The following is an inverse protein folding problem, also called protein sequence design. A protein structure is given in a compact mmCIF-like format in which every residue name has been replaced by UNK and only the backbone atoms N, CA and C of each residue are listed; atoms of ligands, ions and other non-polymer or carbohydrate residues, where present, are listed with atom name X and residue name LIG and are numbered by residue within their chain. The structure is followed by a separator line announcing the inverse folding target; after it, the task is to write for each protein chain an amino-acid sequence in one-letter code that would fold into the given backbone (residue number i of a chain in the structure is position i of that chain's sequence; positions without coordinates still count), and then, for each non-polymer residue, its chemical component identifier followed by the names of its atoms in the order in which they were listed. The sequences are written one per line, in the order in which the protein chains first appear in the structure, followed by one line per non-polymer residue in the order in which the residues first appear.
data_IF_026683842460
#
_entry.id   IF_026683842460
#
_cell.length_a   1.000
_cell.length_b   1.000
_cell.length_c   1.000
_cell.angle_alpha   90.00
_cell.angle_beta   90.00
_cell.angle_gamma   90.00
#
_symmetry.space_group_name_H-M   'P 1'
#
loop_
_entity.id
_entity.type
_entity.pdbx_description
1 polymer ?
#
# COMPACT_ATOMS: atom_id res chain seq x y z
N UNK A 1 -10.99 5.60 -5.83
CA UNK A 1 -10.15 6.37 -5.08
C UNK A 1 -10.54 7.60 -5.10
N UNK A 2 -11.85 7.93 -4.21
CA UNK A 2 -12.15 9.05 -4.60
C UNK A 2 -12.20 10.40 -3.21
N UNK A 3 -12.04 9.54 -1.88
CA UNK A 3 -11.50 10.46 -0.62
C UNK A 3 -10.33 11.55 -1.44
N UNK A 4 -9.13 11.15 -2.22
CA UNK A 4 -8.12 11.68 -2.48
C UNK A 4 -8.30 12.83 -3.41
N UNK A 5 -9.59 12.70 -4.16
CA UNK A 5 -9.22 14.18 -5.45
C UNK A 5 -9.58 15.43 -5.11
N UNK A 6 -10.34 15.22 -4.11
CA UNK A 6 -10.25 17.29 -4.25
C UNK A 6 -9.17 17.63 -3.14
N UNK A 7 -8.51 18.99 -3.70
CA UNK A 7 -7.53 19.07 -2.87
C UNK A 7 -7.13 19.79 -1.66
N UNK A 8 -6.64 19.24 -0.83
CA UNK A 8 -6.63 19.95 0.53
C UNK A 8 -7.76 19.49 1.44
N UNK A 9 -8.26 18.21 1.04
CA UNK A 9 -8.89 17.26 1.85
C UNK A 9 -8.53 16.57 2.73
N UNK A 10 -7.85 15.89 1.89
CA UNK A 10 -7.05 14.36 2.73
C UNK A 10 -6.18 14.81 3.06
N UNK A 11 -4.79 15.79 2.81
CA UNK A 11 -3.93 16.56 3.38
C UNK A 11 -4.26 16.99 4.48
N UNK A 12 -5.41 17.72 4.81
CA UNK A 12 -5.96 18.32 6.44
C UNK A 12 -5.75 17.33 6.85
N UNK A 13 -6.42 16.19 6.84
CA UNK A 13 -6.35 15.07 7.69
C UNK A 13 -5.05 14.44 8.00
N UNK A 14 -4.61 13.65 7.16
CA UNK A 14 -3.53 13.68 7.47
C UNK A 14 -2.15 14.31 8.09
N UNK A 15 -2.64 15.52 7.97
CA UNK A 15 -1.45 16.63 8.63
C UNK A 15 -1.65 17.34 9.59
N UNK A 16 -2.71 17.02 10.31
CA UNK A 16 -3.65 17.38 11.56
C UNK A 16 -2.91 16.57 12.23
N UNK A 17 -2.37 15.25 12.43
CA UNK A 17 -1.36 14.52 13.01
C UNK A 17 -0.52 13.24 12.00
N UNK A 18 0.30 13.99 12.02
CA UNK A 18 1.72 13.34 10.96
C UNK A 18 1.44 12.08 11.34
N UNK A 19 1.88 11.62 12.81
CA UNK A 19 2.66 10.54 13.66
C UNK A 19 1.32 9.41 13.65
N UNK A 20 0.43 10.07 14.15
CA UNK A 20 -1.14 9.18 14.34
C UNK A 20 -1.72 8.50 13.24
N UNK A 21 -1.50 9.34 11.56
CA UNK A 21 -2.05 8.89 10.03
C UNK A 21 -1.25 8.04 9.98
N UNK A 22 0.25 7.74 10.12
CA UNK A 22 0.98 7.17 9.42
C UNK A 22 1.69 5.57 10.43
N UNK A 23 0.76 5.96 12.11
CA UNK A 23 0.83 4.84 13.09
C UNK A 23 -0.75 3.86 12.44
N UNK A 24 -1.59 4.93 12.20
CA UNK A 24 -3.05 3.86 11.35
C UNK A 24 -2.36 3.32 10.66
N UNK A 25 -1.65 3.73 9.20
CA UNK A 25 -1.43 3.06 8.32
C UNK A 25 -0.61 2.04 8.12
N UNK A 26 0.46 2.11 9.17
CA UNK A 26 1.74 1.28 9.29
C UNK A 26 0.64 0.10 9.73
N UNK A 27 0.51 -0.15 11.19
CA UNK A 27 -0.49 -0.74 11.63
C UNK A 27 -1.42 -1.75 11.18
N UNK A 28 -2.17 -0.81 10.53
CA UNK A 28 -3.56 -0.84 9.61
C UNK A 28 -3.59 -1.87 8.31
N UNK A 29 -2.50 -1.87 7.76
CA UNK A 29 -1.92 -2.21 6.18
C UNK A 29 -1.12 -3.19 6.82
N UNK A 30 -0.78 -3.69 7.78
CA UNK A 30 0.08 -4.92 8.30
C UNK A 30 -0.31 -6.21 8.09
N UNK A 31 0.34 -7.05 8.13
CA UNK A 31 -0.42 -8.88 8.31
C UNK A 31 -1.15 -8.64 10.16
N UNK A 32 -0.40 -8.20 10.69
CA UNK A 32 -0.94 -8.26 12.04
C UNK A 32 -2.53 -7.83 12.34
N UNK A 33 -2.98 -6.22 11.43
CA UNK A 33 -3.78 -6.03 11.26
C UNK A 33 -5.18 -7.21 10.91
N UNK A 34 -4.51 -8.26 10.53
CA UNK A 34 -5.47 -9.21 10.09
C UNK A 34 -6.66 -9.73 11.28
N UNK A 35 -5.25 -9.98 12.37
CA UNK A 35 -5.66 -10.90 13.92
C UNK A 35 -6.61 -10.18 14.09
N UNK A 36 -7.03 -8.56 14.12
CA UNK A 36 -7.51 -7.70 15.07
C UNK A 36 -8.91 -7.40 13.35
N UNK A 37 -9.86 -7.80 14.05
CA UNK A 37 -11.17 -7.81 13.31
C UNK A 37 -11.15 -6.41 12.82
N UNK A 38 -11.51 -5.92 11.51
CA UNK A 38 -12.16 -4.95 11.11
C UNK A 38 -11.32 -3.21 10.44
N UNK A 39 -9.93 -3.47 11.11
CA UNK A 39 -9.19 -2.27 10.66
C UNK A 39 -9.32 -1.97 9.18
N UNK A 40 -8.92 -3.30 8.47
CA UNK A 40 -8.87 -2.83 6.77
C UNK A 40 -10.14 -2.91 6.31
N UNK A 41 -11.47 -3.36 6.85
CA UNK A 41 -12.48 -3.35 6.70
C UNK A 41 -13.49 -1.72 6.65
N UNK A 42 -12.88 -1.42 7.78
CA UNK A 42 -13.23 0.15 8.91
C UNK A 42 -12.31 1.19 7.88
N UNK A 43 -11.31 0.74 6.73
CA UNK A 43 -10.66 2.08 6.07
C UNK A 43 -11.78 2.13 4.88
N UNK A 44 -12.11 1.18 4.92
CA UNK A 44 -13.21 0.61 3.36
C UNK A 44 -14.24 0.51 3.10
N UNK A 45 -15.16 0.40 4.20
CA UNK A 45 -16.54 0.60 4.31
C UNK A 45 -17.16 1.61 5.14
N UNK A 46 -17.02 2.63 4.49
CA UNK A 46 -17.28 4.23 5.26
C UNK A 46 -18.13 4.72 4.38
N UNK A 47 -19.12 5.85 5.16
CA UNK A 47 -20.15 6.25 4.63
C UNK A 47 -19.10 7.35 3.80
N UNK A 48 -19.87 8.30 2.25
CA UNK A 48 -19.26 8.49 1.12
C UNK A 48 -18.33 10.09 1.67
N UNK A 49 -19.40 10.60 2.83
CA UNK A 49 -18.70 11.59 3.60
C UNK A 49 -17.83 11.42 4.75
N UNK A 50 -17.52 10.21 5.10
CA UNK A 50 -16.54 9.91 6.04
C UNK A 50 -15.27 10.76 6.00
N UNK A 51 -13.99 10.93 6.79
CA UNK A 51 -13.00 10.95 6.65
C UNK A 51 -11.95 9.53 6.60
N UNK A 52 -11.05 9.24 6.32
CA UNK A 52 -10.47 8.05 6.09
C UNK A 52 -9.98 7.38 7.15
N UNK A 53 -9.98 8.14 8.13
CA UNK A 53 -9.34 8.11 10.05
C UNK A 53 -10.31 7.85 11.30
N UNK A 54 -11.64 8.50 10.47
CA UNK A 54 -12.90 8.71 11.60
C UNK A 54 -12.83 7.57 12.23
N UNK A 55 -13.18 7.47 13.42
CA UNK A 55 -13.83 6.42 14.40
C UNK A 55 -12.62 5.08 14.51
N UNK A 56 -11.56 5.36 14.03
CA UNK A 56 -10.75 4.44 14.12
C UNK A 56 -9.67 4.77 15.38
N UNK A 57 -9.41 3.42 16.18
CA UNK A 57 -8.77 3.89 17.39
C UNK A 57 -7.79 3.93 16.94
N UNK A 58 -6.53 4.51 18.20
CA UNK A 58 -5.71 4.83 18.52
C UNK A 58 -5.11 3.37 18.03
N UNK A 59 -3.46 3.56 17.67
CA UNK A 59 -2.89 2.48 17.98
C UNK A 59 -1.39 2.52 19.02
N UNK A 60 -1.47 1.84 19.77
CA UNK A 60 -0.29 2.14 20.87
C UNK A 60 0.82 1.41 19.95
N UNK A 61 1.54 1.95 20.06
CA UNK A 61 3.31 0.75 19.34
C UNK A 61 2.94 1.19 17.74
N UNK A 62 4.48 0.28 17.42
CA UNK A 62 4.46 -0.44 16.05
C UNK A 62 4.41 -1.77 15.84
N UNK A 63 4.51 -2.12 14.78
CA UNK A 63 4.06 -3.38 14.60
C UNK A 63 5.38 -4.12 14.57
N UNK A 64 5.59 -5.30 15.05
CA UNK A 64 6.71 -5.97 16.03
C UNK A 64 7.71 -6.34 14.27
N UNK A 65 7.52 -5.91 13.17
CA UNK A 65 8.42 -6.09 12.11
C UNK A 65 9.52 -4.52 12.06
N UNK A 66 8.82 -3.45 12.94
CA UNK A 66 9.60 -2.19 13.01
C UNK A 66 9.57 -1.54 14.20
N UNK A 67 10.42 -0.75 14.24
CA UNK A 67 11.01 0.09 15.77
C UNK A 67 10.12 1.51 15.81
N UNK A 68 10.06 2.15 17.24
CA UNK A 68 9.81 3.45 17.20
C UNK A 68 10.66 4.22 16.29
N UNK A 69 11.56 4.29 16.07
CA UNK A 69 12.77 4.97 15.68
C UNK A 69 12.36 4.82 13.74
N UNK A 70 12.00 3.73 13.31
CA UNK A 70 11.56 3.72 11.92
C UNK A 70 10.51 4.38 11.69
N UNK A 71 9.32 4.33 12.63
CA UNK A 71 8.03 4.98 12.65
C UNK A 71 9.00 6.92 12.60
N UNK A 72 9.61 7.09 13.45
CA UNK A 72 9.86 8.83 13.76
C UNK A 72 10.72 9.12 12.16
N UNK A 73 11.76 8.28 11.76
CA UNK A 73 12.15 8.43 10.37
C UNK A 73 10.80 8.89 9.60
N UNK A 74 10.12 8.22 9.26
CA UNK A 74 9.12 8.31 8.04
C UNK A 74 8.09 9.75 8.93
N UNK A 75 7.69 10.27 10.19
CA UNK A 75 7.18 11.15 10.58
C UNK A 75 7.89 12.76 10.16
N UNK A 76 9.30 12.13 9.96
CA UNK A 76 10.26 13.73 10.17
C UNK A 76 9.83 13.94 8.63
N UNK A 77 10.07 12.79 7.54
CA UNK A 77 10.36 12.90 6.31
C UNK A 77 8.80 13.34 5.48
N UNK A 78 7.23 13.08 6.20
CA UNK A 78 6.46 13.52 6.25
C UNK A 78 5.83 14.86 6.91
N UNK A 79 6.06 15.14 7.69
CA UNK A 79 6.17 16.64 8.38
C UNK A 79 7.09 17.32 7.44
N UNK A 80 7.97 17.45 6.76
CA UNK A 80 9.29 18.56 6.21
C UNK A 80 8.37 18.46 5.05
N UNK A 81 7.70 17.13 4.38
CA UNK A 81 7.38 16.68 2.69
C UNK A 81 6.03 17.28 2.67
N UNK A 82 4.99 17.18 3.24
CA UNK A 82 3.80 16.93 3.30
C UNK A 82 3.06 15.81 2.90
N UNK A 83 1.83 15.96 2.57
CA UNK A 83 1.60 14.75 2.33
C UNK A 83 0.54 15.13 0.84
N UNK A 84 0.72 16.61 -0.19
CA UNK A 84 0.30 16.58 -1.39
C UNK A 84 0.93 15.78 -2.58
N UNK A 85 2.20 16.05 -2.46
CA UNK A 85 2.86 15.10 -3.25
C UNK A 85 3.01 13.56 -3.81
N UNK A 86 2.69 12.80 -2.45
CA UNK A 86 2.13 12.02 -2.43
C UNK A 86 0.82 11.11 -2.73
N UNK A 87 0.04 11.89 -2.37
CA UNK A 87 -1.50 12.45 -2.53
C UNK A 87 -1.97 12.63 -4.36
N UNK A 88 -1.32 13.27 -4.41
CA UNK A 88 -0.96 13.64 -6.49
C UNK A 88 -1.22 12.32 -7.09
N UNK A 89 -0.19 11.29 -6.61
CA UNK A 89 -0.41 9.97 -7.67
C UNK A 89 -1.90 9.28 -7.64
N UNK A 90 -2.53 9.65 -6.98
CA UNK A 90 -3.83 9.26 -6.95
C UNK A 90 -5.27 10.39 -7.86
N UNK A 91 -4.53 11.59 -7.82
CA UNK A 91 -5.33 12.72 -8.40
C UNK A 91 -5.03 12.08 -9.55
N UNK A 92 -4.08 11.81 -10.41
CA UNK A 92 -3.66 11.28 -11.42
C UNK A 92 -3.89 9.52 -12.02
N UNK A 93 -4.83 9.20 -11.60
CA UNK A 93 -5.13 8.22 -11.78
C UNK A 93 -6.12 8.00 -13.09
N UNK A 94 -6.71 8.84 -13.22
CA UNK A 94 -7.71 9.01 -14.51
C UNK A 94 -7.03 9.67 -15.53
N UNK A 95 -6.10 10.34 -15.68
CA UNK A 95 -5.02 10.97 -16.11
C UNK A 95 -4.17 10.24 -16.88
N UNK A 96 -3.48 9.31 -15.98
CA UNK A 96 -2.68 7.88 -16.57
C UNK A 96 -3.43 7.42 -17.75
N UNK A 97 -4.67 6.81 -17.14
CA UNK A 97 -5.54 6.24 -17.96
C UNK A 97 -5.49 7.14 -19.46
N UNK A 98 -5.67 8.03 -19.42
CA UNK A 98 -6.34 8.82 -20.45
C UNK A 98 -5.26 9.18 -21.68
N UNK A 99 -4.10 9.44 -20.68
CA UNK A 99 -2.66 9.72 -21.55
C UNK A 99 -1.50 8.29 -21.80
N UNK A 100 -2.24 7.44 -21.53
CA UNK A 100 -1.13 6.48 -22.24
C UNK A 100 -2.39 5.27 -22.78
N UNK A 101 -2.97 5.52 -23.70
CA UNK A 101 -4.21 4.69 -24.44
C UNK A 101 -3.35 2.92 -25.51
N UNK A 102 -2.13 3.63 -25.55
CA UNK A 102 -1.25 2.73 -25.75
C UNK A 102 -0.75 1.19 -25.33
N UNK A 103 -1.13 1.69 -23.80
CA UNK A 103 -1.00 0.60 -22.64
C UNK A 103 -2.01 -0.15 -22.50
N UNK A 104 -3.52 0.11 -22.86
CA UNK A 104 -4.21 -0.50 -23.07
C UNK A 104 -4.29 -2.14 -23.04
N UNK A 105 -4.35 -3.02 -22.53
CA UNK A 105 -4.32 -4.58 -22.95
C UNK A 105 -2.43 -4.89 -23.46
N UNK A 106 -1.69 -4.20 -23.57
CA UNK A 106 -0.46 -4.42 -24.04
C UNK A 106 0.43 -5.39 -22.91
N UNK A 107 0.81 -6.43 -23.75
CA UNK A 107 2.01 -7.25 -22.88
C UNK A 107 2.62 -7.15 -22.81
N UNK A 108 3.20 -7.14 -21.65
CA UNK A 108 4.82 -6.82 -21.25
C UNK A 108 5.52 -8.54 -21.41
N UNK A 109 6.31 -8.35 -22.03
CA UNK A 109 7.09 -9.76 -22.70
C UNK A 109 8.62 -10.22 -21.59
N UNK A 110 8.36 -8.89 -20.86
CA UNK A 110 10.09 -8.95 -19.95
C UNK A 110 9.75 -10.19 -18.60
N UNK A 111 10.68 -10.53 -17.84
CA UNK A 111 10.62 -11.59 -17.38
C UNK A 111 10.15 -10.91 -15.90
N UNK A 112 9.18 -11.27 -15.10
CA UNK A 112 8.76 -10.01 -14.35
C UNK A 112 8.88 -10.87 -12.82
N UNK A 113 8.51 -10.82 -11.71
CA UNK A 113 8.40 -10.89 -10.58
C UNK A 113 7.46 -10.14 -9.43
N UNK A 114 6.53 -10.96 -9.33
CA UNK A 114 5.30 -10.42 -8.31
C UNK A 114 5.32 -10.99 -6.76
N UNK A 115 6.31 -10.44 -5.87
CA UNK A 115 6.00 -10.33 -4.94
C UNK A 115 5.12 -10.04 -4.27
N UNK A 116 3.80 -10.49 -3.14
CA UNK A 116 2.95 -10.21 -2.03
C UNK A 116 2.52 -10.48 -0.96
N UNK A 117 2.33 -10.20 0.15
CA UNK A 117 1.82 -10.66 1.14
C UNK A 117 0.35 -11.19 1.10
N UNK A 118 -0.31 -12.44 1.51
CA UNK A 118 -1.49 -12.63 1.22
C UNK A 118 -1.93 -12.53 1.65
N UNK A 119 -2.38 -11.19 2.81
CA UNK A 119 -2.80 -10.47 3.92
C UNK A 119 -2.99 -8.84 3.47
N UNK A 120 -2.24 -8.41 2.09
CA UNK A 120 -2.63 -7.28 1.90
C UNK A 120 -3.87 -7.20 1.38
N UNK A 121 -4.76 -5.90 2.02
CA UNK A 121 -5.73 -5.43 1.68
C UNK A 121 -6.11 -4.97 0.14
N UNK A 122 -5.04 -5.09 -0.33
CA UNK A 122 -4.82 -4.26 -1.77
C UNK A 122 -5.49 -5.21 -2.42
N UNK A 123 -5.08 -6.43 -2.48
CA UNK A 123 -5.82 -7.28 -3.46
C UNK A 123 -7.03 -7.91 -3.74
N UNK A 124 -8.05 -6.87 -2.54
CA UNK A 124 -9.51 -6.91 -2.57
C UNK A 124 -9.80 -5.72 -3.79
N UNK A 125 -8.96 -5.06 -4.34
CA UNK A 125 -9.28 -4.17 -5.28
C UNK A 125 -8.15 -4.22 -6.58
N UNK A 126 -7.57 -5.18 -6.44
CA UNK A 126 -6.97 -5.11 -8.04
C UNK A 126 -6.65 -7.07 -7.81
N UNK A 127 -7.58 -7.56 -8.65
CA UNK A 127 -7.81 -8.66 -9.28
C UNK A 127 -6.31 -9.29 -9.80
N UNK A 128 -5.57 -10.26 -9.38
CA UNK A 128 -4.28 -10.51 -10.53
C UNK A 128 -4.42 -11.54 -11.64
N UNK A 129 -5.87 -12.15 -12.14
CA UNK A 129 -6.28 -12.88 -13.36
C UNK A 129 -5.63 -11.90 -14.51
N UNK A 130 -6.37 -10.73 -14.15
CA UNK A 130 -5.96 -9.61 -15.94
C UNK A 130 -4.25 -9.52 -15.44
N UNK A 131 -3.28 -9.72 -14.86
CA UNK A 131 -1.89 -9.41 -15.05
C UNK A 131 -1.28 -10.43 -15.33
N UNK A 132 -1.82 -11.65 -14.79
CA UNK A 132 -1.34 -13.35 -15.65
C UNK A 132 -1.20 -13.12 -17.12
N UNK A 133 -2.58 -12.78 -17.82
CA UNK A 133 -2.94 -12.45 -18.73
C UNK A 133 -1.90 -11.45 -19.58
N UNK A 134 -1.89 -10.56 -19.07
CA UNK A 134 -1.13 -9.12 -19.79
C UNK A 134 0.79 -9.48 -19.51
N UNK A 135 1.22 -10.48 -18.66
CA UNK A 135 2.60 -10.45 -18.44
C UNK A 135 2.78 -12.07 -18.48
N UNK A 136 3.21 -12.59 -19.46
CA UNK A 136 3.34 -14.20 -20.01
C UNK A 136 4.47 -14.73 -19.24
N UNK A 137 5.10 -13.73 -18.73
CA UNK A 137 6.78 -14.38 -17.99
C UNK A 137 6.55 -14.00 -16.71
N UNK A 138 5.39 -14.09 -16.07
CA UNK A 138 5.31 -13.80 -14.64
C UNK A 138 6.02 -14.80 -13.78
N UNK A 139 6.64 -14.26 -12.89
CA UNK A 139 6.93 -15.44 -11.47
C UNK A 139 5.85 -14.57 -10.10
N UNK A 140 5.21 -15.48 -9.65
CA UNK A 140 4.74 -14.73 -8.59
C UNK A 140 5.02 -15.73 -7.17
N UNK A 141 4.79 -14.93 -6.37
CA UNK A 141 5.93 -14.87 -4.60
C UNK A 141 4.83 -14.86 -3.70
N UNK A 142 3.81 -15.66 -3.41
CA UNK A 142 3.32 -15.08 -2.04
C UNK A 142 3.49 -15.58 -0.80
N UNK A 143 3.41 -14.35 0.42
CA UNK A 143 4.07 -14.69 1.54
C UNK A 143 2.76 -14.28 2.39
N UNK A 144 2.95 -15.94 2.99
CA UNK A 144 1.86 -16.18 4.08
C UNK A 144 1.98 -14.98 5.44
N UNK A 145 0.62 -14.89 5.48
CA UNK A 145 0.02 -13.64 6.91
C UNK A 145 1.24 -12.48 6.28
N UNK A 146 1.94 -12.44 5.48
CA UNK A 146 2.23 -10.77 5.39
C UNK A 146 1.05 -9.77 4.98
N UNK A 147 1.29 -8.08 5.29
CA UNK A 147 0.45 -7.24 4.81
C UNK A 147 1.19 -6.55 3.45
N UNK A 148 0.72 -5.49 3.57
CA UNK A 148 0.80 -4.59 2.64
C UNK A 148 2.10 -3.79 2.72
N UNK A 149 3.14 -4.25 3.77
CA UNK A 149 4.31 -3.67 3.97
C UNK A 149 5.39 -5.08 3.79
N UNK A 150 5.38 -6.14 2.31
CA UNK A 150 5.10 -7.07 2.28
C UNK A 150 6.84 -7.18 1.97
N UNK A 151 7.88 -6.20 2.37
CA UNK A 151 9.13 -6.34 2.03
C UNK A 151 10.09 -6.02 3.50
N UNK A 152 9.06 -4.97 4.57
CA UNK A 152 9.17 -4.97 5.94
C UNK A 152 9.04 -6.06 6.60
N UNK A 153 7.68 -6.79 6.23
CA UNK A 153 7.06 -7.84 6.97
C UNK A 153 7.62 -9.11 6.95
N UNK A 154 8.44 -9.00 5.60
CA UNK A 154 9.33 -10.43 5.35
C UNK A 154 10.38 -10.23 4.61
N UNK A 155 11.55 -9.29 5.55
CA UNK A 155 12.81 -8.86 4.73
C UNK A 155 13.40 -9.82 4.21
N UNK A 156 13.62 -11.11 4.91
CA UNK A 156 14.75 -12.10 4.47
C UNK A 156 14.14 -12.72 2.97
N UNK A 157 12.88 -13.33 3.16
CA UNK A 157 12.00 -14.05 2.28
C UNK A 157 11.72 -13.30 1.03
N UNK A 158 11.65 -11.82 0.89
CA UNK A 158 12.15 -10.61 0.18
C UNK A 158 12.99 -11.22 -0.48
N UNK A 159 14.60 -10.50 0.26
CA UNK A 159 15.56 -10.77 -0.43
C UNK A 159 16.03 -11.99 -1.16
N UNK A 160 15.44 -12.87 -0.01
CA UNK A 160 15.93 -14.41 -1.47
C UNK A 160 15.10 -14.41 -2.64
N UNK A 161 13.62 -14.32 -2.49
CA UNK A 161 13.12 -14.34 -3.91
C UNK A 161 13.57 -13.10 -4.94
N UNK A 162 13.81 -12.03 -4.62
CA UNK A 162 14.31 -11.23 -5.06
C UNK A 162 16.28 -11.97 -5.94
N UNK A 163 16.66 -12.39 -5.10
CA UNK A 163 18.16 -12.87 -5.67
C UNK A 163 17.74 -14.28 -6.34
N UNK A 164 16.93 -15.13 -6.27
CA UNK A 164 16.58 -16.61 -6.86
C UNK A 164 16.20 -15.71 -8.42
N UNK A 165 15.38 -14.40 -8.07
CA UNK A 165 14.93 -14.22 -9.49
C UNK A 165 16.08 -13.70 -10.19
N UNK A 166 16.60 -13.01 -10.16
CA UNK A 166 18.02 -11.65 -10.54
C UNK A 166 18.98 -12.96 -10.88
N UNK A 167 19.23 -14.32 -10.16
CA UNK A 167 20.22 -15.17 -10.82
C UNK A 167 19.40 -16.47 -11.89
N UNK A 168 18.44 -16.01 -12.08
CA UNK A 168 17.80 -16.69 -13.02
C UNK A 168 17.45 -16.15 -14.38
N UNK A 169 17.87 -14.68 -14.42
CA UNK A 169 17.71 -14.03 -15.78
C UNK A 169 18.77 -14.09 -16.91
#
# INVERSE_FOLDING_TARGET
ILYFQEPGVAEAEFEADVRRSLSLFTWGASGEARSVSGFASAMVNKPADSKLFEGLPDVEGVPPWMTEADLDYYVEKFEKGGFRGPINRYRCMDLDHEQLPEMQNRQIDLPALFVYGDADGALSFSPMDPMKQLVPNLKMVSFPGAGHWTQQERPKETNEALIDFLNGL
#
